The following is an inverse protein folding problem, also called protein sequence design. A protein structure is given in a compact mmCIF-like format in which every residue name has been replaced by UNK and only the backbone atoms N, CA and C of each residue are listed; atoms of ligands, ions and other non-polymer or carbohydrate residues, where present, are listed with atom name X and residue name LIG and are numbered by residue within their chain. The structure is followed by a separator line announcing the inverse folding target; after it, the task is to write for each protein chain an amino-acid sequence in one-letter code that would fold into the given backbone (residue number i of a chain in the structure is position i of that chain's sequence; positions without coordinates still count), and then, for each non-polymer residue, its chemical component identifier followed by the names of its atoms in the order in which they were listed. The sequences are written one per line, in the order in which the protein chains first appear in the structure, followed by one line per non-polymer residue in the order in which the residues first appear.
data_IF_021539758043
#
_entry.id   IF_021539758043
#
_cell.length_a   1.000
_cell.length_b   1.000
_cell.length_c   1.000
_cell.angle_alpha   90.00
_cell.angle_beta   90.00
_cell.angle_gamma   90.00
#
_symmetry.space_group_name_H-M   'P 1'
#
loop_
_entity.id
_entity.type
_entity.pdbx_description
1 polymer ?
#
# COMPACT_ATOMS: atom_id res chain seq x y z
N UNK A 1 -21.48 -7.98 12.16
CA UNK A 1 -20.73 -9.21 11.88
C UNK A 1 -19.30 -9.03 11.82
N UNK A 2 -18.99 -9.84 12.77
CA UNK A 2 -17.65 -9.79 13.56
C UNK A 2 -16.62 -10.55 12.47
N UNK A 3 -16.44 -10.80 10.93
CA UNK A 3 -15.38 -10.96 10.17
C UNK A 3 -15.14 -9.96 9.62
N UNK A 4 -13.23 -9.28 10.39
CA UNK A 4 -12.83 -8.02 9.79
C UNK A 4 -11.77 -8.31 10.08
N UNK A 5 -11.02 -7.99 11.99
CA UNK A 5 -9.42 -7.31 12.06
C UNK A 5 -8.33 -7.93 12.17
N UNK A 6 -8.93 -9.40 12.09
CA UNK A 6 -7.85 -10.40 12.10
C UNK A 6 -6.88 -10.36 10.73
N UNK A 7 -8.39 -10.55 9.62
CA UNK A 7 -8.10 -11.13 8.35
C UNK A 7 -7.43 -10.07 7.57
N UNK A 8 -7.65 -8.84 7.30
CA UNK A 8 -7.13 -7.53 7.09
C UNK A 8 -5.58 -7.30 7.41
N UNK A 9 -5.67 -7.74 8.86
CA UNK A 9 -4.44 -7.25 9.46
C UNK A 9 -3.62 -8.48 8.80
N UNK A 10 -3.81 -9.74 9.04
CA UNK A 10 -2.92 -10.63 7.69
C UNK A 10 -2.70 -10.22 6.70
N UNK A 11 -3.76 -10.04 5.47
CA UNK A 11 -3.55 -9.43 4.03
C UNK A 11 -2.31 -8.45 4.20
N UNK A 12 -1.90 -7.27 4.58
CA UNK A 12 -1.68 -6.39 4.72
C UNK A 12 0.10 -6.64 5.03
N UNK A 13 0.39 -7.26 6.24
CA UNK A 13 1.38 -8.14 6.70
C UNK A 13 2.11 -8.98 5.69
N UNK A 14 1.27 -9.84 5.13
CA UNK A 14 1.76 -11.13 4.34
C UNK A 14 2.13 -10.21 3.16
N UNK A 15 1.21 -9.34 2.39
CA UNK A 15 1.37 -8.53 1.27
C UNK A 15 2.98 -7.46 1.00
N UNK A 16 3.06 -6.76 2.46
CA UNK A 16 4.40 -6.31 3.09
C UNK A 16 5.69 -7.73 2.92
N UNK A 17 5.64 -8.72 3.26
CA UNK A 17 6.65 -9.25 3.64
C UNK A 17 6.84 -9.94 2.04
N UNK A 18 6.08 -10.26 1.27
CA UNK A 18 6.20 -10.37 0.03
C UNK A 18 7.09 -9.33 -1.06
N UNK A 19 6.96 -8.11 -0.58
CA UNK A 19 7.26 -7.30 -1.02
C UNK A 19 8.35 -7.25 -0.43
N UNK A 20 8.46 -7.04 0.76
CA UNK A 20 10.30 -7.31 1.10
C UNK A 20 10.98 -8.04 0.42
N UNK A 21 10.63 -9.07 0.29
CA UNK A 21 11.50 -10.48 -0.40
C UNK A 21 11.59 -10.34 -1.75
N UNK A 22 10.95 -9.15 -2.24
CA UNK A 22 11.43 -9.32 -4.05
C UNK A 22 11.86 -7.68 -4.03
N UNK A 23 12.12 -7.41 -3.01
CA UNK A 23 12.91 -5.82 -2.63
C UNK A 23 14.36 -6.53 -2.83
N UNK A 24 14.65 -7.81 -2.23
CA UNK A 24 15.82 -8.33 -1.72
C UNK A 24 16.15 -9.56 -3.05
N UNK A 25 15.32 -10.30 -3.40
CA UNK A 25 15.52 -11.16 -4.33
C UNK A 25 15.43 -10.63 -6.06
N UNK A 26 14.83 -9.72 -6.23
CA UNK A 26 14.29 -9.19 -7.54
C UNK A 26 13.99 -10.23 -8.40
N UNK A 27 12.95 -11.51 -8.59
CA UNK A 27 12.56 -12.08 -9.38
C UNK A 27 12.13 -11.64 -10.42
N UNK A 28 12.51 -12.30 -11.83
CA UNK A 28 12.11 -11.88 -13.01
C UNK A 28 11.03 -11.77 -13.47
N UNK A 29 10.35 -11.00 -14.27
CA UNK A 29 8.96 -10.59 -14.90
C UNK A 29 8.17 -10.00 -13.75
N UNK A 30 8.58 -9.61 -12.52
CA UNK A 30 8.01 -8.93 -11.15
C UNK A 30 7.70 -7.41 -11.22
N UNK A 31 6.73 -6.93 -11.08
CA UNK A 31 6.42 -5.65 -11.50
C UNK A 31 6.94 -5.18 -10.27
N UNK A 32 7.03 -5.56 -9.17
CA UNK A 32 7.04 -4.88 -7.76
C UNK A 32 9.13 -4.72 -7.94
N UNK A 33 9.64 -5.88 -8.96
CA UNK A 33 11.05 -5.90 -9.00
C UNK A 33 11.21 -4.65 -10.13
N UNK A 34 10.27 -4.83 -11.03
CA UNK A 34 10.65 -3.60 -12.42
C UNK A 34 10.85 -1.72 -11.12
N UNK A 35 9.90 -1.79 -10.32
CA UNK A 35 9.08 -0.66 -9.51
C UNK A 35 10.68 -0.15 -8.75
N UNK A 36 11.15 -1.43 -7.95
CA UNK A 36 12.60 -0.79 -7.09
C UNK A 36 13.54 -1.13 -8.16
N UNK A 37 13.73 -1.57 -9.44
CA UNK A 37 15.04 -1.26 -10.02
C UNK A 37 14.98 -0.17 -11.24
N UNK A 38 13.55 0.61 -10.58
CA UNK A 38 13.28 2.04 -11.51
C UNK A 38 13.63 3.25 -10.47
N UNK A 39 13.45 2.82 -9.53
CA UNK A 39 14.11 3.55 -8.01
C UNK A 39 12.82 4.36 -7.72
N UNK A 40 13.21 5.50 -7.11
CA UNK A 40 12.40 6.19 -5.52
C UNK A 40 11.18 6.73 -6.51
N UNK A 41 11.83 7.64 -7.53
CA UNK A 41 11.13 8.48 -8.42
C UNK A 41 9.62 7.90 -9.41
N UNK A 42 9.96 6.78 -10.06
CA UNK A 42 8.87 5.61 -10.89
C UNK A 42 7.87 5.65 -9.45
N UNK A 43 8.34 4.99 -7.99
CA UNK A 43 7.30 4.95 -6.94
C UNK A 43 6.53 5.95 -6.68
N UNK A 44 6.89 7.17 -6.40
CA UNK A 44 6.16 8.19 -5.85
C UNK A 44 5.37 8.28 -7.10
N UNK A 45 5.72 8.55 -8.14
CA UNK A 45 5.30 8.74 -9.86
C UNK A 45 3.79 7.66 -9.41
N UNK A 46 3.38 6.35 -9.30
CA UNK A 46 2.92 5.66 -9.35
C UNK A 46 1.86 6.00 -7.69
N UNK A 47 2.37 6.33 -6.52
CA UNK A 47 1.75 6.54 -5.62
C UNK A 47 1.08 8.01 -5.95
N UNK A 48 1.41 8.66 -6.69
CA UNK A 48 0.75 10.31 -7.30
C UNK A 48 -0.60 10.00 -8.07
N UNK A 49 -0.20 9.04 -9.19
CA UNK A 49 -1.34 8.64 -9.90
C UNK A 49 -2.64 7.66 -9.42
N UNK A 50 -2.76 6.95 -8.04
CA UNK A 50 -3.60 5.71 -7.67
C UNK A 50 -3.79 7.39 -6.95
N UNK A 51 -3.14 7.88 -6.38
CA UNK A 51 -3.79 9.24 -5.02
C UNK A 51 -5.01 9.75 -5.92
N UNK A 52 -4.68 10.08 -7.46
CA UNK A 52 -5.38 11.20 -8.04
C UNK A 52 -6.91 10.37 -8.56
N UNK A 53 -6.35 9.18 -8.98
CA UNK A 53 -7.03 8.05 -9.62
C UNK A 53 -8.47 7.76 -7.99
N UNK A 54 -7.79 7.66 -7.09
CA UNK A 54 -8.93 7.37 -6.34
C UNK A 54 -9.81 8.14 -5.40
N UNK A 55 -9.13 9.63 -5.56
CA UNK A 55 -10.41 11.11 -5.82
C UNK A 55 -11.45 10.88 -7.18
N UNK A 56 -10.83 10.59 -7.75
CA UNK A 56 -11.76 10.57 -8.95
C UNK A 56 -12.66 9.53 -8.80
N UNK A 57 -12.48 8.67 -8.34
CA UNK A 57 -13.18 7.20 -8.11
C UNK A 57 -14.23 7.54 -7.11
N UNK A 58 -14.25 8.33 -6.42
CA UNK A 58 -14.58 8.37 -5.21
C UNK A 58 -16.29 9.47 -5.65
N UNK A 59 -15.82 10.05 -6.68
CA UNK A 59 -17.15 10.93 -7.14
C UNK A 59 -17.64 10.30 -7.96
N UNK A 60 -17.44 8.59 -8.44
CA UNK A 60 -18.56 7.92 -9.26
C UNK A 60 -19.65 7.27 -8.39
N UNK A 61 -20.84 7.02 -8.36
CA UNK A 61 -22.30 6.12 -7.79
C UNK A 61 -21.68 4.32 -7.30
N UNK A 62 -20.93 4.12 -7.97
CA UNK A 62 -20.28 2.52 -8.16
C UNK A 62 -18.83 2.87 -7.17
N UNK A 63 -19.15 1.64 -6.23
CA UNK A 63 -17.73 2.03 -5.49
C UNK A 63 -16.89 0.59 -6.10
N UNK A 64 -17.38 -0.17 -6.91
CA UNK A 64 -16.08 -0.61 -7.34
C UNK A 64 -14.75 -0.59 -7.59
N UNK A 65 -14.76 0.88 -8.49
CA UNK A 65 -13.99 1.54 -9.12
C UNK A 65 -12.97 2.24 -7.79
N UNK A 66 -13.35 2.81 -6.84
CA UNK A 66 -13.19 3.05 -5.54
C UNK A 66 -12.06 2.01 -5.03
N UNK A 67 -12.83 0.79 -4.89
CA UNK A 67 -12.18 -0.54 -4.23
C UNK A 67 -11.08 -0.63 -5.08
N UNK A 68 -11.13 -0.88 -6.46
CA UNK A 68 -10.09 -1.31 -7.12
C UNK A 68 -8.93 0.10 -7.00
N UNK A 69 -8.87 1.27 -7.13
CA UNK A 69 -7.67 2.25 -7.18
C UNK A 69 -7.11 2.77 -5.45
N UNK A 70 -7.80 2.29 -4.60
CA UNK A 70 -7.54 2.26 -3.49
C UNK A 70 -6.45 0.77 -3.14
N UNK A 71 -6.87 0.07 -3.72
CA UNK A 71 -6.31 -1.28 -3.45
C UNK A 71 -4.95 -0.87 -4.02
N UNK A 72 -4.72 -0.36 -5.54
CA UNK A 72 -3.58 0.10 -6.05
C UNK A 72 -2.64 1.07 -5.21
N UNK A 73 -3.46 1.99 -4.58
CA UNK A 73 -2.70 3.50 -3.86
C UNK A 73 -2.02 2.56 -2.79
N UNK A 74 -3.10 1.31 -1.64
CA UNK A 74 -1.96 0.49 -0.54
C UNK A 74 -1.01 -0.06 -1.23
N UNK A 75 -0.94 -0.71 -2.29
CA UNK A 75 0.23 -1.45 -2.75
C UNK A 75 1.01 -0.17 -3.16
N UNK A 76 0.78 0.34 -3.55
CA UNK A 76 2.44 1.43 -4.03
C UNK A 76 2.77 2.17 -2.78
N UNK A 77 1.76 2.65 -1.80
CA UNK A 77 2.50 3.18 -0.34
C UNK A 77 3.55 1.86 0.05
N UNK A 78 2.89 0.48 0.20
CA UNK A 78 3.30 -0.39 0.99
C UNK A 78 4.93 -0.11 0.31
N UNK A 79 5.09 -0.62 -1.06
CA UNK A 79 6.51 -0.90 -2.24
C UNK A 79 6.89 0.94 -1.69
N UNK A 80 6.47 1.81 -1.41
CA UNK A 80 7.32 3.42 -0.88
C UNK A 80 7.86 2.53 0.70
N UNK A 81 6.88 2.23 1.21
CA UNK A 81 7.40 2.34 2.61
C UNK A 81 8.98 0.99 2.66
N UNK A 82 8.59 -0.11 2.08
CA UNK A 82 9.87 -1.22 2.29
C UNK A 82 10.89 -0.33 1.11
N UNK A 83 10.60 0.65 0.13
CA UNK A 83 11.77 1.19 -0.33
C UNK A 83 12.27 2.15 0.55
N UNK A 84 11.46 3.02 1.78
CA UNK A 84 12.00 3.62 2.38
C UNK A 84 12.91 3.33 3.65
N UNK A 85 12.89 1.82 3.81
CA UNK A 85 12.87 1.22 5.14
C UNK A 85 11.85 1.53 6.27
N UNK A 86 10.46 1.98 6.30
CA UNK A 86 9.55 1.95 6.86
C UNK A 86 8.57 1.32 7.04
N UNK A 87 8.76 -0.05 8.23
CA UNK A 87 8.14 -1.04 8.69
C UNK A 87 6.56 -0.20 8.93
N UNK A 88 5.71 -1.68 8.73
CA UNK A 88 4.55 -1.72 9.05
C UNK A 88 4.28 -1.47 10.67
N UNK A 89 4.43 -1.86 11.31
CA UNK A 89 4.82 -1.48 12.90
C UNK A 89 4.74 -0.09 12.87
N UNK A 90 5.34 0.60 12.74
CA UNK A 90 5.81 1.91 12.78
C UNK A 90 4.82 2.74 12.07
N UNK A 91 4.12 2.24 11.18
CA UNK A 91 2.36 2.69 10.54
C UNK A 91 2.03 2.00 11.49
N UNK A 92 1.50 1.14 11.82
CA UNK A 92 0.50 0.81 12.94
C UNK A 92 0.72 1.79 14.22
N UNK A 93 1.64 1.83 14.71
CA UNK A 93 1.79 2.63 15.89
C UNK A 93 1.15 4.08 15.84
N UNK A 94 1.66 4.58 14.84
CA UNK A 94 1.26 5.79 14.15
C UNK A 94 -0.62 5.77 13.87
N UNK A 95 -1.06 4.80 13.84
CA UNK A 95 -2.52 4.45 13.44
C UNK A 95 -3.30 4.57 14.65
N UNK A 96 -2.57 3.55 15.76
CA UNK A 96 -3.15 3.48 16.63
C UNK A 96 -3.17 4.70 17.94
N UNK A 97 -2.01 5.50 17.69
CA UNK A 97 -2.61 7.35 18.25
C UNK A 97 -3.28 7.99 17.96
N UNK A 98 -3.41 7.75 16.58
CA UNK A 98 -4.44 8.81 15.90
C UNK A 98 -6.33 8.33 16.24
N UNK A 99 -5.94 6.38 16.73
CA UNK A 99 -7.53 6.35 16.95
C UNK A 99 -7.71 6.65 18.67
N UNK A 100 -6.58 6.73 19.31
CA UNK A 100 -6.31 7.11 20.64
C UNK A 100 -6.40 8.94 21.32
N UNK A 101 -6.35 9.42 20.62
CA UNK A 101 -6.02 11.18 19.97
C UNK A 101 -7.62 11.55 19.61
N UNK A 102 -8.10 11.97 20.97
CA UNK A 102 -9.14 13.16 21.09
C UNK A 102 -9.05 14.32 20.61
N UNK A 103 -8.63 14.67 19.38
CA UNK A 103 -8.79 16.05 18.76
C UNK A 103 -10.00 16.79 19.39
#
# INVERSE_FOLDING_TARGET
MPYSSKLSRRVLKDLYSVIEERKEKRPEGSYTTYLFNSGLDKILKKVGEECTETIVAAKNPDSKRLVSETGDLLYHLLVLLVERGVTLEEINRELKERRTAKK
#
